data_IF_832470287037
#
_entry.id   IF_832470287037
#
_cell.length_a   1.000
_cell.length_b   1.000
_cell.length_c   1.000
_cell.angle_alpha   90.00
_cell.angle_beta   90.00
_cell.angle_gamma   90.00
#
_symmetry.space_group_name_H-M   'P 1'
#
loop_
_entity.id
_entity.type
_entity.pdbx_description
1 polymer ?
#
# COMPACT_ATOMS: atom_id res chain seq x y z
N UNK A 1 25.01 -4.90 0.55
CA UNK A 1 24.35 -6.17 1.25
C UNK A 1 24.43 -6.85 -0.19
N UNK A 2 25.38 -8.32 0.36
CA UNK A 2 25.39 -9.72 -0.36
C UNK A 2 23.98 -10.22 -0.73
N UNK A 3 23.39 -10.61 -2.03
CA UNK A 3 21.68 -11.28 -2.44
C UNK A 3 22.28 -12.75 -2.08
N UNK A 4 21.41 -13.02 -1.12
CA UNK A 4 20.88 -14.28 -0.61
C UNK A 4 19.99 -14.74 -0.12
N UNK A 5 19.52 -15.98 -0.37
CA UNK A 5 17.74 -16.75 -0.05
C UNK A 5 18.06 -16.86 1.13
N UNK A 6 18.36 -16.04 1.94
CA UNK A 6 18.13 -15.77 3.31
C UNK A 6 17.64 -14.72 4.28
N UNK A 7 16.96 -15.20 5.33
CA UNK A 7 15.83 -14.35 5.87
C UNK A 7 17.10 -13.37 6.82
N UNK A 8 17.06 -12.26 6.54
CA UNK A 8 18.08 -10.87 7.29
C UNK A 8 17.25 -11.55 8.91
N UNK A 9 18.78 -10.75 9.47
CA UNK A 9 18.39 -10.25 10.96
C UNK A 9 17.44 -9.21 11.16
N UNK A 10 17.16 -9.17 12.65
CA UNK A 10 16.37 -7.73 12.64
C UNK A 10 17.31 -6.69 12.29
N UNK A 11 18.76 -6.52 12.82
CA UNK A 11 20.05 -5.61 12.79
C UNK A 11 20.08 -5.10 11.66
N UNK A 12 20.22 -6.59 10.58
CA UNK A 12 20.49 -5.68 8.96
C UNK A 12 18.78 -5.27 8.59
N UNK A 13 17.99 -5.45 9.19
CA UNK A 13 16.53 -5.32 8.47
C UNK A 13 16.44 -3.09 8.72
N UNK A 14 16.54 -3.42 10.63
CA UNK A 14 16.00 -2.22 11.22
C UNK A 14 17.49 -1.00 10.91
N UNK A 15 18.62 -1.68 10.14
CA UNK A 15 20.00 -0.52 9.71
C UNK A 15 19.24 -0.21 8.36
N UNK A 16 18.60 -0.78 7.25
CA UNK A 16 18.34 -0.85 6.16
C UNK A 16 17.41 0.46 5.95
N UNK A 17 16.19 -0.18 6.75
CA UNK A 17 15.01 1.06 7.04
C UNK A 17 15.32 2.28 7.86
N UNK A 18 16.35 2.53 8.36
CA UNK A 18 16.79 3.83 8.61
C UNK A 18 17.36 4.71 7.03
N UNK A 19 18.14 3.84 6.33
CA UNK A 19 18.52 4.50 4.74
C UNK A 19 17.42 4.87 4.05
N UNK A 20 16.14 3.91 3.91
CA UNK A 20 15.48 3.86 3.32
C UNK A 20 13.91 5.08 3.58
N UNK A 21 14.27 5.36 4.71
CA UNK A 21 12.89 6.26 5.27
C UNK A 21 13.46 7.89 5.44
N UNK A 22 15.12 7.90 5.08
CA UNK A 22 15.84 9.01 4.97
C UNK A 22 15.50 9.70 3.36
N UNK A 23 14.79 8.92 1.98
CA UNK A 23 14.72 8.90 0.95
C UNK A 23 14.02 10.21 0.72
N UNK A 24 12.99 10.31 1.22
CA UNK A 24 11.98 11.51 0.84
C UNK A 24 11.51 11.67 2.77
N UNK A 25 10.82 13.46 2.50
CA UNK A 25 11.03 14.00 4.04
C UNK A 25 9.43 12.68 4.44
N UNK A 26 8.69 12.36 3.67
CA UNK A 26 7.46 11.91 4.44
C UNK A 26 8.27 10.47 4.55
N UNK A 27 8.86 9.77 4.67
CA UNK A 27 9.79 8.91 5.79
C UNK A 27 9.81 8.94 6.93
N UNK A 28 9.36 10.62 7.68
CA UNK A 28 9.60 10.70 9.04
C UNK A 28 8.44 10.62 9.56
N UNK A 29 7.73 10.54 8.94
CA UNK A 29 6.08 9.69 9.30
C UNK A 29 5.76 8.68 9.67
N UNK A 30 7.00 7.71 9.46
CA UNK A 30 6.99 5.75 9.76
C UNK A 30 7.04 5.88 11.13
N UNK A 31 6.42 5.29 11.76
CA UNK A 31 6.39 5.18 13.20
C UNK A 31 5.94 3.32 13.45
N UNK A 32 6.70 2.55 13.44
CA UNK A 32 6.32 1.26 13.59
C UNK A 32 5.92 0.32 14.45
N UNK A 33 5.61 1.17 15.81
CA UNK A 33 5.01 0.53 16.55
C UNK A 33 3.59 1.29 16.61
N UNK A 34 3.17 2.76 16.33
CA UNK A 34 2.20 2.96 15.62
C UNK A 34 1.41 2.61 14.72
N UNK A 35 2.20 1.87 13.96
CA UNK A 35 1.61 1.61 12.54
C UNK A 35 1.19 -0.03 12.95
N UNK A 36 1.68 -0.39 13.96
CA UNK A 36 1.24 -2.16 13.91
C UNK A 36 -0.50 -1.69 15.04
N UNK A 37 -0.27 -0.66 15.87
CA UNK A 37 -1.49 -0.40 16.41
C UNK A 37 -2.71 -0.19 15.82
N UNK A 38 -2.35 0.72 15.04
CA UNK A 38 -3.22 1.46 13.85
C UNK A 38 -3.90 0.27 12.98
N UNK A 39 -2.84 -0.92 12.47
CA UNK A 39 -3.24 -1.70 11.31
C UNK A 39 -4.28 -2.73 12.16
N UNK A 40 -3.76 -3.04 13.45
CA UNK A 40 -4.82 -3.90 14.18
C UNK A 40 -6.20 -3.19 14.64
N UNK A 41 -6.52 -1.76 14.37
CA UNK A 41 -7.60 -0.90 14.55
C UNK A 41 -8.27 -1.61 13.19
N UNK A 42 -7.74 -2.15 11.99
CA UNK A 42 -8.60 -1.70 11.08
C UNK A 42 -9.73 -3.35 10.66
N UNK A 43 -10.62 -3.06 10.92
CA UNK A 43 -11.95 -3.39 10.65
C UNK A 43 -11.32 -5.23 9.61
N UNK A 44 -11.92 -6.23 9.95
CA UNK A 44 -11.84 -7.47 9.37
C UNK A 44 -11.81 -7.27 7.58
N UNK A 45 -12.59 -6.57 7.03
CA UNK A 45 -13.80 -6.45 6.30
C UNK A 45 -13.00 -5.49 5.42
N UNK A 46 -12.07 -4.49 5.75
CA UNK A 46 -10.86 -3.94 4.72
C UNK A 46 -9.36 -4.41 5.07
N UNK A 47 -9.45 -5.45 6.04
CA UNK A 47 -8.07 -6.68 5.69
C UNK A 47 -8.02 -6.95 4.67
N UNK A 48 -7.29 -6.78 3.11
CA UNK A 48 -6.96 -7.87 2.29
C UNK A 48 -6.71 -9.14 2.02
N UNK A 49 -6.10 -9.98 3.47
CA UNK A 49 -5.51 -11.11 3.72
C UNK A 49 -6.93 -11.87 4.11
N UNK A 50 -7.93 -11.10 4.59
CA UNK A 50 -8.69 -12.03 5.80
C UNK A 50 -9.57 -11.81 4.89
N UNK A 51 -10.08 -11.12 3.32
CA UNK A 51 -10.81 -11.05 2.71
C UNK A 51 -10.58 -12.16 1.57
N UNK A 52 -9.21 -12.46 1.18
CA UNK A 52 -8.84 -13.49 -0.14
C UNK A 52 -8.91 -14.49 0.54
N UNK A 53 -9.09 -15.00 2.58
CA UNK A 53 -9.27 -15.97 3.16
C UNK A 53 -10.46 -16.42 2.87
N UNK A 54 -11.40 -15.90 3.07
CA UNK A 54 -12.91 -15.48 3.25
C UNK A 54 -13.23 -16.02 1.87
N UNK A 55 -12.82 -15.85 0.59
CA UNK A 55 -13.27 -15.60 -0.58
C UNK A 55 -12.88 -16.82 -1.03
N UNK A 56 -11.57 -17.69 -0.46
CA UNK A 56 -11.23 -18.73 -0.75
C UNK A 56 -12.12 -20.01 -0.47
N UNK A 57 -12.65 -19.96 1.44
CA UNK A 57 -13.42 -20.77 1.70
C UNK A 57 -14.58 -20.83 1.09
N UNK A 58 -15.11 -19.10 0.39
CA UNK A 58 -16.55 -19.68 -0.01
C UNK A 58 -16.39 -20.10 -1.32
N UNK A 59 -15.37 -20.23 -1.87
CA UNK A 59 -15.00 -20.67 -2.91
C UNK A 59 -15.21 -19.82 -4.41
N UNK A 60 -15.55 -18.19 -4.40
CA UNK A 60 -15.69 -17.15 -4.97
C UNK A 60 -14.27 -16.44 -5.44
N UNK A 61 -14.89 -16.25 -6.77
CA UNK A 61 -13.75 -15.24 -7.06
C UNK A 61 -14.54 -13.34 -7.05
N UNK A 62 -13.03 -13.14 -6.56
CA UNK A 62 -13.00 -11.53 -6.67
C UNK A 62 -12.79 -10.36 -7.28
N UNK A 63 -13.49 -9.95 -7.66
CA UNK A 63 -13.40 -8.52 -9.07
C UNK A 63 -12.13 -7.55 -7.86
N UNK A 64 -11.47 -7.28 -9.06
CA UNK A 64 -10.32 -6.17 -8.25
C UNK A 64 -9.65 -5.04 -9.82
N UNK A 65 -10.54 -3.95 -10.01
CA UNK A 65 -9.84 -2.99 -10.98
C UNK A 65 -8.58 -2.54 -10.41
N UNK A 66 -7.89 -1.79 -11.83
CA UNK A 66 -7.04 -0.76 -11.92
C UNK A 66 -7.32 0.71 -11.62
N UNK A 67 -6.79 1.53 -11.17
CA UNK A 67 -7.54 3.22 -10.54
C UNK A 67 -6.34 3.74 -9.96
N UNK A 68 -5.79 4.83 -10.23
CA UNK A 68 -4.88 6.00 -9.76
C UNK A 68 -5.20 7.28 -10.34
N UNK A 69 -4.73 8.47 -9.99
CA UNK A 69 -5.01 9.46 -10.43
C UNK A 69 -4.56 10.91 -9.19
N UNK A 70 -3.34 11.50 -10.29
CA UNK A 70 -2.35 12.61 -8.71
C UNK A 70 -3.29 12.92 -7.47
N UNK A 71 -4.09 13.72 -7.42
CA UNK A 71 -5.21 14.08 -6.37
C UNK A 71 -5.52 13.18 -5.35
N UNK A 72 -5.54 13.86 -4.27
CA UNK A 72 -5.91 12.86 -2.79
C UNK A 72 -7.30 12.93 -3.13
N UNK A 73 -8.09 14.27 -3.30
CA UNK A 73 -9.45 14.05 -3.09
C UNK A 73 -10.09 13.40 -4.16
N UNK A 74 -9.91 13.50 -5.68
CA UNK A 74 -9.93 13.08 -6.77
C UNK A 74 -9.52 11.30 -6.41
N UNK A 75 -8.79 11.28 -6.09
CA UNK A 75 -8.76 9.55 -6.12
C UNK A 75 -9.38 8.83 -5.12
N UNK A 76 -10.00 9.55 -3.63
CA UNK A 76 -10.67 9.15 -3.40
C UNK A 76 -12.45 8.78 -3.48
N UNK A 77 -12.07 10.38 -4.15
CA UNK A 77 -13.88 9.77 -5.23
C UNK A 77 -13.45 8.68 -7.00
N UNK A 78 -12.69 8.78 -7.11
CA UNK A 78 -12.59 7.86 -7.93
C UNK A 78 -12.76 6.17 -7.62
N UNK A 79 -12.14 6.01 -6.36
CA UNK A 79 -11.97 4.68 -5.17
C UNK A 79 -13.61 4.18 -4.97
N UNK A 80 -14.64 5.43 -4.86
CA UNK A 80 -15.92 5.48 -4.19
C UNK A 80 -16.45 5.35 -5.16
N UNK A 81 -16.69 5.52 -6.17
CA UNK A 81 -17.76 4.95 -7.46
C UNK A 81 -17.12 4.05 -8.03
N UNK A 82 -15.70 3.54 -8.13
CA UNK A 82 -15.54 1.95 -8.08
C UNK A 82 -16.03 1.01 -7.08
N UNK A 83 -15.90 1.67 -6.31
CA UNK A 83 -17.20 0.41 -4.74
C UNK A 83 -18.38 0.65 -4.83
N UNK A 84 -19.26 2.20 -5.29
CA UNK A 84 -20.58 2.18 -5.14
C UNK A 84 -21.24 1.68 -5.98
N UNK A 85 -20.60 1.92 -7.12
CA UNK A 85 -21.12 1.70 -8.44
C UNK A 85 -20.48 1.02 -9.60
N UNK A 86 -19.20 0.74 -8.98
CA UNK A 86 -18.40 0.03 -9.63
C UNK A 86 -18.68 -1.63 -9.04
N UNK A 87 -19.45 -1.91 -8.15
CA UNK A 87 -19.12 -3.18 -7.12
C UNK A 87 -17.69 -3.80 -7.03
N UNK A 88 -16.69 -2.93 -6.88
CA UNK A 88 -15.09 -3.82 -6.89
C UNK A 88 -15.42 -4.50 -5.19
N UNK A 89 -14.97 -5.73 -5.49
CA UNK A 89 -14.57 -6.35 -4.33
C UNK A 89 -13.43 -5.66 -3.72
N UNK A 90 -12.05 -5.16 -4.36
CA UNK A 90 -10.86 -4.88 -3.43
C UNK A 90 -10.60 -3.73 -4.06
N UNK A 91 -10.30 -2.88 -3.77
CA UNK A 91 -9.82 -1.47 -4.61
C UNK A 91 -8.50 -1.20 -4.66
N UNK A 92 -7.94 -0.67 -5.78
CA UNK A 92 -6.24 -0.11 -5.91
C UNK A 92 -6.10 0.97 -5.90
N UNK A 93 -4.62 1.11 -5.61
CA UNK A 93 -3.84 2.26 -5.92
C UNK A 93 -2.69 2.41 -6.97
N UNK A 94 -2.81 2.49 -7.75
CA UNK A 94 -1.94 2.45 -8.62
C UNK A 94 -1.34 3.90 -9.26
N UNK A 95 -0.08 3.36 -8.44
CA UNK A 95 1.05 4.54 -8.14
C UNK A 95 1.60 4.79 -9.86
N UNK A 96 2.05 6.08 -9.82
CA UNK A 96 2.43 6.60 -11.08
C UNK A 96 4.05 6.68 -11.44
N UNK A 97 4.25 6.61 -12.94
CA UNK A 97 5.61 6.07 -13.55
C UNK A 97 6.51 6.81 -12.67
N UNK A 98 6.76 7.64 -12.04
CA UNK A 98 7.54 9.00 -11.62
C UNK A 98 7.72 8.05 -10.37
N UNK A 99 6.83 7.77 -9.23
CA UNK A 99 6.94 7.04 -8.23
C UNK A 99 7.74 5.94 -8.28
N UNK A 100 7.58 5.27 -9.67
CA UNK A 100 8.10 3.84 -9.63
C UNK A 100 9.90 3.99 -9.70
N UNK A 101 10.63 4.96 -10.33
CA UNK A 101 11.05 5.13 -10.71
C UNK A 101 11.86 6.11 -9.94
N UNK A 102 11.41 6.51 -8.64
CA UNK A 102 11.67 7.13 -7.30
C UNK A 102 12.19 8.85 -7.72
N UNK A 103 11.37 9.09 -8.93
CA UNK A 103 11.43 10.24 -8.90
C UNK A 103 10.54 11.44 -8.14
N UNK A 104 10.38 11.35 -6.98
CA UNK A 104 8.96 12.47 -6.47
C UNK A 104 9.25 13.36 -6.24
N UNK A 105 10.32 14.43 -7.02
CA UNK A 105 10.22 16.07 -7.93
C UNK A 105 9.19 15.88 -9.17
N UNK A 106 9.24 14.95 -9.45
CA UNK A 106 8.48 15.30 -10.71
C UNK A 106 7.31 14.42 -10.49
N UNK A 107 6.80 13.85 -9.60
CA UNK A 107 5.61 14.24 -9.01
C UNK A 107 4.90 15.07 -8.72
N UNK A 108 5.87 16.01 -7.56
CA UNK A 108 5.40 17.35 -6.95
C UNK A 108 4.72 18.40 -7.92
N UNK A 109 5.53 17.97 -9.49
CA UNK A 109 5.26 19.00 -10.11
C UNK A 109 4.18 19.01 -10.96
N UNK A 110 4.01 17.55 -11.11
CA UNK A 110 2.19 17.35 -12.31
C UNK A 110 2.36 17.01 -13.01
#
# INVERSE_FOLDING_TARGET
MELKNKKWTDEEFFEMRKEVLSQWPTGSEVDLKEAVEYLKKVPEHKNFSVKLRKAKEAGITLAQPRAGVALINEHIELLKHLQDEGDADLLPSTIDSYTRQNRYDECEIG
#
